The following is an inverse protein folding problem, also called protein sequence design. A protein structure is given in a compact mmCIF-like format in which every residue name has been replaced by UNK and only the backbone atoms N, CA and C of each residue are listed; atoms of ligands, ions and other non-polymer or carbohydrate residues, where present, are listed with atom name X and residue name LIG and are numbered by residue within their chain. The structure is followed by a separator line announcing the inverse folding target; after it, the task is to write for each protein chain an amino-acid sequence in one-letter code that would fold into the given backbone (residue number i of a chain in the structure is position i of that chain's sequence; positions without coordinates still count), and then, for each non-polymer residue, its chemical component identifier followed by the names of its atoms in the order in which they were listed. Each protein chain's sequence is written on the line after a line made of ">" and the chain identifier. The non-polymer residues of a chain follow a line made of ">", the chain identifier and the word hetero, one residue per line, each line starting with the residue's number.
data_IF_580278876026
#
_entry.id   IF_580278876026
#
_cell.length_a   1.000
_cell.length_b   1.000
_cell.length_c   1.000
_cell.angle_alpha   90.00
_cell.angle_beta   90.00
_cell.angle_gamma   90.00
#
_symmetry.space_group_name_H-M   'P 1'
#
loop_
_entity.id
_entity.type
_entity.pdbx_description
1 polymer ?
#
# COMPACT_ATOMS: atom_id res chain seq x y z
N UNK A 1 -63.62 23.12 20.87
CA UNK A 1 -64.58 24.54 22.44
C UNK A 1 -63.39 24.86 22.38
N UNK A 2 -62.94 26.09 21.38
CA UNK A 2 -63.67 27.40 20.92
C UNK A 2 -63.53 28.21 21.67
N UNK A 3 -62.41 29.21 21.66
CA UNK A 3 -62.42 30.24 21.75
C UNK A 3 -61.29 31.51 21.01
N UNK A 4 -61.64 31.82 19.78
CA UNK A 4 -62.92 33.12 19.41
C UNK A 4 -61.62 34.32 19.34
N UNK A 5 -61.87 34.97 18.46
CA UNK A 5 -61.93 36.61 18.11
C UNK A 5 -60.62 36.84 17.76
N UNK A 6 -59.88 37.22 17.27
CA UNK A 6 -59.91 38.26 15.51
C UNK A 6 -60.30 39.82 15.93
N UNK A 7 -59.12 40.16 15.33
CA UNK A 7 -58.83 41.40 15.93
C UNK A 7 -58.09 42.14 14.72
N UNK A 8 -58.50 43.39 13.25
CA UNK A 8 -57.98 44.37 13.14
C UNK A 8 -57.30 44.35 11.62
N UNK A 9 -58.17 45.31 10.93
CA UNK A 9 -57.79 45.89 9.61
C UNK A 9 -56.32 45.63 8.79
N UNK A 10 -57.38 45.41 7.70
CA UNK A 10 -57.42 46.46 6.22
C UNK A 10 -56.11 47.05 6.02
N UNK A 11 -55.61 46.48 4.79
CA UNK A 11 -55.02 47.58 3.40
C UNK A 11 -54.16 47.98 2.96
N UNK A 12 -54.06 47.22 1.65
CA UNK A 12 -52.93 47.36 0.51
C UNK A 12 -52.71 46.42 -0.20
N UNK A 13 -53.51 46.76 -1.39
CA UNK A 13 -52.92 45.98 -2.74
C UNK A 13 -51.75 46.18 -3.00
N UNK A 14 -50.76 45.55 -3.81
CA UNK A 14 -49.98 45.63 -5.16
C UNK A 14 -49.81 44.16 -5.60
N UNK A 15 -50.20 43.94 -6.10
CA UNK A 15 -49.20 42.65 -7.09
C UNK A 15 -48.20 42.71 -7.71
N UNK A 16 -47.10 42.63 -7.95
CA UNK A 16 -46.39 42.37 -9.05
C UNK A 16 -45.41 41.09 -9.45
N UNK A 17 -46.08 40.12 -10.31
CA UNK A 17 -45.44 38.44 -11.01
C UNK A 17 -44.70 38.81 -11.65
N UNK A 18 -43.42 37.78 -11.81
CA UNK A 18 -42.31 37.73 -12.23
C UNK A 18 -43.31 37.42 -14.09
N UNK A 19 -42.30 38.09 -15.22
CA UNK A 19 -41.70 36.85 -16.20
C UNK A 19 -39.98 37.32 -16.66
N UNK A 20 -39.49 36.19 -16.93
CA UNK A 20 -38.23 36.53 -17.49
C UNK A 20 -37.86 36.60 -19.25
N UNK A 21 -37.52 36.25 -20.15
CA UNK A 21 -36.55 36.98 -20.53
C UNK A 21 -36.80 37.68 -21.84
N UNK A 22 -35.93 38.08 -22.74
CA UNK A 22 -35.47 38.24 -24.08
C UNK A 22 -34.48 37.47 -25.15
N UNK A 23 -34.05 37.21 -26.21
CA UNK A 23 -33.25 36.09 -26.75
C UNK A 23 -32.18 36.91 -27.75
N UNK A 24 -31.35 36.42 -27.90
CA UNK A 24 -30.73 37.03 -28.72
C UNK A 24 -30.73 37.71 -30.22
N UNK A 25 -30.10 38.77 -30.93
CA UNK A 25 -30.03 38.36 -32.45
C UNK A 25 -29.04 37.74 -33.11
N UNK A 26 -29.04 37.15 -33.81
CA UNK A 26 -28.17 36.65 -35.10
C UNK A 26 -27.69 37.44 -36.17
N UNK A 27 -26.50 37.00 -37.11
CA UNK A 27 -26.00 38.05 -38.23
C UNK A 27 -24.85 37.79 -38.12
N UNK A 28 -23.55 37.67 -38.69
CA UNK A 28 -23.37 36.52 -40.17
C UNK A 28 -21.96 37.26 -40.99
N UNK A 29 -21.32 36.10 -40.62
CA UNK A 29 -20.06 36.80 -41.25
C UNK A 29 -18.93 35.58 -41.83
N UNK A 30 -18.91 35.46 -43.19
CA UNK A 30 -18.47 34.22 -43.54
C UNK A 30 -17.03 33.46 -43.63
N UNK A 31 -16.90 32.55 -43.48
CA UNK A 31 -15.82 31.51 -44.10
C UNK A 31 -14.83 32.01 -45.04
N UNK A 32 -13.72 31.32 -44.18
CA UNK A 32 -11.99 31.09 -44.68
C UNK A 32 -12.24 29.83 -44.46
N UNK A 33 -11.94 28.50 -45.27
CA UNK A 33 -11.49 27.36 -45.13
C UNK A 33 -10.11 27.20 -45.16
N UNK A 34 -9.44 27.57 -43.88
CA UNK A 34 -7.81 26.62 -44.24
C UNK A 34 -7.76 25.15 -44.39
N UNK A 35 -6.71 25.19 -45.31
CA UNK A 35 -6.99 23.59 -46.15
C UNK A 35 -5.65 22.59 -44.59
N UNK A 36 -6.38 21.20 -44.89
CA UNK A 36 -5.53 20.27 -43.78
C UNK A 36 -4.51 20.04 -44.64
N UNK A 37 -3.19 19.67 -44.72
CA UNK A 37 -2.03 19.19 -45.61
C UNK A 37 -2.31 17.20 -44.80
N UNK A 38 -1.87 16.80 -46.56
CA UNK A 38 -2.61 15.85 -46.74
C UNK A 38 -1.84 14.57 -46.22
N UNK A 39 -2.89 13.29 -45.82
CA UNK A 39 -2.74 12.13 -45.94
C UNK A 39 -1.27 11.73 -46.41
N UNK A 40 -0.25 10.94 -45.82
CA UNK A 40 0.54 10.16 -46.67
C UNK A 40 -0.22 8.45 -46.44
N UNK A 41 -0.32 8.21 -47.57
CA UNK A 41 -0.72 6.80 -47.54
C UNK A 41 0.97 5.66 -47.82
N UNK A 42 0.64 4.88 -47.17
CA UNK A 42 1.25 3.36 -47.86
C UNK A 42 2.68 3.01 -47.51
N UNK A 43 3.33 2.78 -46.38
CA UNK A 43 4.29 1.43 -47.15
C UNK A 43 4.46 0.65 -46.30
N UNK A 44 3.88 -0.50 -46.09
CA UNK A 44 4.20 -1.98 -45.33
C UNK A 44 5.31 -2.61 -46.42
N UNK A 45 6.04 -3.68 -45.76
CA UNK A 45 6.52 -4.92 -46.13
C UNK A 45 7.19 -5.63 -45.05
N UNK A 46 6.74 -6.83 -45.17
CA UNK A 46 6.93 -8.44 -45.12
C UNK A 46 6.73 -9.08 -43.68
N UNK A 47 5.77 -9.70 -43.91
CA UNK A 47 5.18 -10.75 -42.98
C UNK A 47 6.54 -11.65 -43.28
N UNK A 48 7.78 -11.82 -41.64
CA UNK A 48 8.34 -13.47 -42.00
C UNK A 48 7.98 -14.05 -41.00
N UNK A 49 7.52 -15.45 -41.26
CA UNK A 49 7.82 -16.76 -40.74
C UNK A 49 7.92 -17.01 -39.70
N UNK A 50 7.25 -17.73 -39.21
CA UNK A 50 7.72 -18.38 -37.87
C UNK A 50 8.89 -19.17 -37.62
N UNK A 51 10.06 -19.32 -37.01
CA UNK A 51 10.95 -20.38 -37.34
C UNK A 51 10.52 -21.62 -36.11
N UNK A 52 10.40 -22.88 -36.26
CA UNK A 52 10.27 -23.84 -35.87
C UNK A 52 10.78 -24.01 -34.39
N UNK A 53 9.76 -24.78 -33.43
CA UNK A 53 9.88 -25.39 -32.41
C UNK A 53 10.97 -26.39 -32.30
N UNK A 54 12.21 -26.39 -31.53
CA UNK A 54 13.08 -27.55 -31.42
C UNK A 54 12.52 -28.11 -30.02
N UNK A 55 11.92 -29.02 -30.37
CA UNK A 55 11.48 -30.04 -29.42
C UNK A 55 12.90 -30.56 -28.24
N UNK A 56 12.32 -31.15 -27.27
CA UNK A 56 13.07 -31.27 -25.83
C UNK A 56 14.14 -32.11 -26.09
N UNK A 57 15.65 -31.32 -25.69
CA UNK A 57 16.96 -32.11 -25.42
C UNK A 57 16.25 -33.59 -24.21
N UNK A 58 16.38 -35.09 -24.47
CA UNK A 58 16.50 -36.25 -24.02
C UNK A 58 17.54 -36.02 -23.10
N UNK A 59 16.95 -36.59 -21.95
CA UNK A 59 18.00 -36.56 -20.65
C UNK A 59 18.82 -38.70 -20.73
N UNK A 60 20.02 -38.18 -20.59
CA UNK A 60 20.68 -39.37 -20.78
C UNK A 60 20.47 -40.25 -19.36
N UNK A 61 20.28 -41.22 -19.53
CA UNK A 61 19.74 -42.44 -18.46
C UNK A 61 20.93 -42.94 -17.36
N UNK A 62 20.62 -43.69 -16.35
CA UNK A 62 21.44 -43.31 -15.17
C UNK A 62 22.27 -44.82 -15.29
N UNK A 63 23.74 -44.50 -15.37
CA UNK A 63 24.63 -45.56 -15.26
C UNK A 63 24.67 -47.15 -14.14
N UNK A 64 25.32 -47.67 -14.71
CA UNK A 64 24.75 -49.22 -13.68
C UNK A 64 25.41 -49.19 -12.10
N UNK A 65 24.94 -49.76 -11.42
CA UNK A 65 25.42 -49.77 -9.74
C UNK A 65 26.47 -51.38 -10.06
N UNK A 66 27.44 -50.65 -9.60
CA UNK A 66 29.05 -51.25 -8.99
C UNK A 66 28.24 -52.51 -7.72
N UNK A 67 28.31 -53.75 -7.85
CA UNK A 67 28.03 -54.44 -6.73
C UNK A 67 29.84 -54.20 -5.56
N UNK A 68 29.52 -54.42 -4.17
CA UNK A 68 30.46 -54.55 -3.89
C UNK A 68 30.44 -55.98 -3.16
N UNK A 69 32.07 -56.84 -3.15
CA UNK A 69 31.82 -57.67 -2.48
C UNK A 69 32.01 -57.87 -1.09
N UNK A 70 31.78 -59.03 -0.50
CA UNK A 70 31.55 -59.19 0.95
C UNK A 70 32.61 -59.66 1.74
N UNK A 71 32.52 -59.64 3.14
CA UNK A 71 33.56 -59.97 3.60
C UNK A 71 34.85 -59.11 4.47
N UNK A 72 34.44 -58.37 5.75
CA UNK A 72 35.85 -57.86 6.25
C UNK A 72 35.21 -57.94 8.05
N UNK A 73 35.52 -58.51 9.12
CA UNK A 73 35.02 -58.82 10.14
C UNK A 73 34.67 -57.49 11.49
N UNK A 74 33.75 -58.21 12.38
CA UNK A 74 33.12 -57.06 13.29
C UNK A 74 34.41 -56.56 14.23
N UNK A 75 34.32 -55.32 14.55
CA UNK A 75 35.00 -54.52 15.59
C UNK A 75 33.79 -54.50 16.68
N UNK A 76 33.60 -54.52 18.17
CA UNK A 76 33.27 -54.55 19.48
C UNK A 76 32.88 -53.09 19.56
N UNK A 77 31.91 -53.17 20.52
CA UNK A 77 30.85 -51.55 20.73
C UNK A 77 31.71 -51.52 21.43
N UNK A 78 31.72 -50.11 21.94
CA UNK A 78 31.82 -49.08 23.03
C UNK A 78 30.42 -49.17 23.78
N UNK A 79 30.71 -49.18 25.20
CA UNK A 79 29.54 -48.87 26.16
C UNK A 79 29.13 -46.93 26.47
N UNK A 80 28.16 -46.99 26.28
CA UNK A 80 27.59 -45.52 27.30
C UNK A 80 27.40 -46.13 28.30
N UNK A 81 27.07 -45.02 29.53
CA UNK A 81 26.50 -44.13 29.58
C UNK A 81 27.05 -42.82 29.92
N UNK A 82 26.84 -41.32 29.33
CA UNK A 82 27.41 -40.00 30.27
C UNK A 82 26.50 -39.26 29.27
N UNK A 83 25.62 -38.66 29.77
CA UNK A 83 24.03 -37.95 28.96
C UNK A 83 24.67 -36.72 29.70
N UNK A 84 25.49 -35.84 29.19
CA UNK A 84 25.72 -34.39 29.32
C UNK A 84 25.22 -33.61 28.64
N UNK A 85 24.07 -33.74 28.24
CA UNK A 85 23.07 -32.74 26.53
C UNK A 85 24.15 -31.54 27.14
N UNK A 86 24.92 -31.20 26.86
CA UNK A 86 25.25 -29.80 26.71
C UNK A 86 24.16 -29.13 25.93
N UNK A 87 23.05 -28.32 26.50
CA UNK A 87 22.05 -27.36 26.12
C UNK A 87 23.22 -26.58 25.11
N UNK A 88 23.22 -27.20 23.98
CA UNK A 88 23.12 -26.29 22.69
C UNK A 88 22.17 -25.20 22.65
N UNK A 89 21.96 -23.96 23.74
CA UNK A 89 20.85 -23.39 23.06
C UNK A 89 20.79 -22.64 21.82
N UNK A 90 20.24 -23.77 21.19
CA UNK A 90 19.68 -22.89 19.59
C UNK A 90 18.76 -21.62 20.30
N UNK A 91 19.55 -20.72 20.99
CA UNK A 91 19.68 -19.38 20.13
C UNK A 91 19.61 -18.75 18.93
N UNK A 92 18.18 -19.60 18.16
CA UNK A 92 17.73 -19.01 16.88
C UNK A 92 17.59 -17.89 17.18
N UNK A 93 18.26 -16.61 17.04
CA UNK A 93 17.99 -15.09 16.81
C UNK A 93 16.64 -15.15 16.49
N UNK A 94 15.35 -14.92 16.76
CA UNK A 94 14.47 -14.73 16.04
C UNK A 94 14.41 -13.49 15.11
N UNK A 95 14.71 -13.89 13.80
CA UNK A 95 15.14 -12.72 13.16
C UNK A 95 13.79 -11.64 13.10
N UNK A 96 14.17 -10.82 13.50
CA UNK A 96 13.18 -9.51 14.35
C UNK A 96 12.64 -9.30 12.54
N UNK A 97 11.17 -9.14 12.81
CA UNK A 97 10.57 -8.89 12.02
C UNK A 97 10.50 -7.58 11.17
N UNK A 98 11.16 -7.52 9.56
CA UNK A 98 10.85 -6.20 9.24
C UNK A 98 9.44 -4.87 9.19
N UNK A 99 9.83 -4.09 9.35
CA UNK A 99 8.58 -3.16 8.86
C UNK A 99 8.95 -2.62 7.51
N UNK A 100 7.40 -2.10 6.63
CA UNK A 100 7.25 -1.14 5.98
C UNK A 100 6.73 -0.30 6.32
N UNK A 101 6.91 1.17 5.85
CA UNK A 101 5.39 2.00 6.19
C UNK A 101 5.20 2.17 4.21
N UNK A 102 4.43 2.89 3.83
CA UNK A 102 3.72 3.43 2.71
C UNK A 102 3.07 4.37 3.17
N UNK A 103 3.16 5.44 2.45
CA UNK A 103 2.71 6.92 2.63
C UNK A 103 2.88 7.26 1.15
N UNK A 104 1.88 8.10 1.52
CA UNK A 104 1.97 9.60 -0.19
C UNK A 104 2.02 10.58 0.77
N UNK A 105 2.93 11.25 0.07
CA UNK A 105 3.07 12.63 0.33
C UNK A 105 3.01 13.94 -0.17
N UNK A 106 2.72 15.31 0.27
CA UNK A 106 3.03 16.29 -0.31
C UNK A 106 3.97 16.78 -0.28
N UNK A 107 4.26 18.10 -1.18
CA UNK A 107 5.64 18.94 -0.93
C UNK A 107 6.34 19.22 0.43
N UNK A 108 4.86 20.07 1.10
CA UNK A 108 5.04 20.03 2.53
C UNK A 108 4.98 19.44 3.63
N UNK A 109 5.15 18.14 3.28
CA UNK A 109 5.16 16.92 4.18
C UNK A 109 3.85 16.66 4.55
N UNK A 110 2.80 16.78 4.12
CA UNK A 110 1.52 16.71 4.29
C UNK A 110 0.60 15.18 4.09
N UNK A 111 -0.16 15.10 4.49
CA UNK A 111 -0.88 13.71 4.52
C UNK A 111 -2.13 13.89 4.94
N UNK A 112 -2.55 14.55 5.44
CA UNK A 112 -3.85 14.48 5.61
C UNK A 112 -4.87 16.02 5.98
N UNK A 113 -5.71 16.46 5.36
CA UNK A 113 -6.90 17.54 6.11
C UNK A 113 -8.19 16.60 6.00
N UNK A 114 -8.25 17.75 7.08
CA UNK A 114 -10.05 17.16 7.86
C UNK A 114 -10.28 16.03 7.91
N UNK A 115 -9.64 14.77 7.79
CA UNK A 115 -9.92 13.15 7.82
C UNK A 115 -10.25 12.66 6.31
N UNK A 116 -9.63 13.79 5.56
CA UNK A 116 -9.51 12.74 4.35
C UNK A 116 -7.94 13.38 3.57
N UNK A 117 -7.70 12.57 2.43
CA UNK A 117 -6.37 13.63 1.61
C UNK A 117 -6.46 14.68 1.37
N UNK A 118 -5.23 15.48 1.50
CA UNK A 118 -5.17 16.66 0.97
C UNK A 118 -5.32 17.18 -0.84
N UNK A 119 -5.48 16.09 -1.67
CA UNK A 119 -5.33 15.89 -2.99
C UNK A 119 -6.80 15.63 -3.47
N UNK A 120 -7.37 15.85 -4.60
CA UNK A 120 -7.83 14.95 -5.54
C UNK A 120 -7.35 13.37 -5.39
N UNK A 121 -8.39 12.44 -5.83
CA UNK A 121 -7.80 11.27 -5.51
C UNK A 121 -7.09 10.68 -7.20
N UNK A 122 -6.25 10.40 -6.70
CA UNK A 122 -5.05 9.62 -7.91
C UNK A 122 -5.07 7.91 -7.88
N UNK A 123 -6.05 7.47 -8.91
CA UNK A 123 -6.39 6.18 -9.04
C UNK A 123 -5.34 5.47 -9.03
N UNK A 124 -4.05 5.86 -10.21
CA UNK A 124 -3.00 5.07 -10.32
C UNK A 124 -2.12 4.60 -9.03
N UNK A 125 -1.88 5.87 -8.20
CA UNK A 125 -1.04 6.24 -6.94
C UNK A 125 -2.12 4.66 -5.97
N UNK A 126 -3.33 4.89 -6.04
CA UNK A 126 -3.98 3.94 -5.26
C UNK A 126 -3.74 2.81 -5.38
N UNK A 127 -3.69 2.55 -6.87
CA UNK A 127 -3.56 1.09 -7.38
C UNK A 127 -1.79 0.57 -7.15
N UNK A 128 -1.03 1.71 -7.27
CA UNK A 128 0.53 1.21 -6.25
C UNK A 128 0.24 0.75 -4.86
N UNK A 129 -0.51 1.81 -4.06
CA UNK A 129 -0.50 1.52 -2.49
C UNK A 129 -1.26 0.34 -2.54
N UNK A 130 -2.02 -0.60 -3.21
CA UNK A 130 -3.09 -1.76 -3.22
C UNK A 130 -1.74 -2.65 -3.57
N UNK A 131 -1.22 -2.66 -4.76
CA UNK A 131 -0.44 -3.60 -5.22
C UNK A 131 1.03 -4.08 -4.17
N UNK A 132 1.43 -2.93 -3.78
CA UNK A 132 2.47 -3.48 -2.47
C UNK A 132 2.15 -4.04 -1.51
N UNK A 133 1.18 -3.73 -0.87
CA UNK A 133 0.65 -3.72 0.55
C UNK A 133 -0.79 -5.31 0.37
N UNK A 134 -0.96 -6.17 -1.10
CA UNK A 134 -1.41 -7.21 -1.25
C UNK A 134 -0.83 -7.89 -1.44
N UNK A 135 0.79 -8.02 -2.39
CA UNK A 135 1.48 -9.01 -3.25
C UNK A 135 1.71 -9.40 -1.53
N UNK A 136 1.94 -10.89 -1.55
CA UNK A 136 2.57 -11.51 -0.67
C UNK A 136 4.18 -12.16 -1.50
N UNK A 137 5.10 -12.57 -1.12
CA UNK A 137 6.48 -12.82 -1.84
C UNK A 137 5.96 -14.51 -1.37
N UNK A 138 5.08 -15.04 -0.14
CA UNK A 138 4.69 -16.50 -0.01
C UNK A 138 3.47 -16.94 -0.22
N UNK A 139 3.61 -17.85 -0.97
CA UNK A 139 2.14 -18.56 -1.70
C UNK A 139 1.11 -19.10 -0.30
N UNK A 140 -0.12 -18.43 -0.44
CA UNK A 140 -1.13 -18.84 1.37
C UNK A 140 -0.44 -17.87 2.04
N UNK A 141 -0.19 -16.94 2.05
CA UNK A 141 0.11 -16.16 3.05
C UNK A 141 -0.46 -14.54 2.33
N UNK A 142 -1.20 -13.97 3.54
CA UNK A 142 -1.05 -12.62 3.47
C UNK A 142 -0.21 -11.20 4.25
N UNK A 143 -0.15 -10.21 3.73
CA UNK A 143 0.10 -9.32 4.20
C UNK A 143 -0.54 -8.50 5.46
N UNK A 144 -0.10 -7.98 6.39
CA UNK A 144 -1.03 -7.49 7.47
C UNK A 144 -0.67 -5.73 7.34
N UNK A 145 -1.63 -5.01 7.32
CA UNK A 145 -1.78 -3.70 7.45
C UNK A 145 -2.03 -3.35 8.90
N UNK A 146 -1.36 -2.65 9.24
CA UNK A 146 -1.09 -1.86 10.44
C UNK A 146 -1.71 -0.36 10.60
N UNK A 147 -2.73 0.07 11.17
CA UNK A 147 -3.16 2.01 10.76
C UNK A 147 -3.88 2.47 12.24
N UNK A 148 -3.84 3.52 12.27
CA UNK A 148 -4.55 4.07 13.43
C UNK A 148 -6.40 4.22 13.06
N UNK A 149 -6.83 4.49 14.19
CA UNK A 149 -8.34 4.48 14.25
C UNK A 149 -8.64 5.45 13.15
N UNK A 150 -8.24 7.23 13.16
CA UNK A 150 -8.48 8.02 12.13
C UNK A 150 -8.65 7.51 11.01
N UNK A 151 -7.01 6.88 10.45
CA UNK A 151 -7.05 6.60 8.89
C UNK A 151 -7.77 5.18 8.48
N UNK A 152 -8.34 4.19 9.66
CA UNK A 152 -9.07 3.22 9.46
C UNK A 152 -10.51 3.98 9.32
N UNK A 153 -10.86 4.80 9.99
CA UNK A 153 -12.44 5.75 9.24
C UNK A 153 -12.42 6.89 8.03
N UNK A 154 -11.04 7.21 7.51
CA UNK A 154 -11.11 8.00 6.41
C UNK A 154 -10.86 7.30 5.03
N UNK A 155 -10.88 5.67 5.42
CA UNK A 155 -11.25 4.51 4.26
C UNK A 155 -12.54 4.79 3.98
N UNK A 156 -13.38 4.64 2.87
CA UNK A 156 -14.68 4.45 2.27
C UNK A 156 -15.29 3.57 2.65
N UNK A 157 -16.28 3.23 3.56
CA UNK A 157 -16.85 1.88 4.19
C UNK A 157 -16.82 1.04 2.80
N UNK A 158 -17.12 0.96 1.70
CA UNK A 158 -17.01 -0.10 0.80
C UNK A 158 -15.80 -0.67 0.28
N UNK A 159 -14.61 -0.05 1.07
CA UNK A 159 -13.30 -0.55 0.61
C UNK A 159 -12.67 -0.85 2.03
N UNK A 160 -13.40 -0.84 3.12
CA UNK A 160 -13.43 -1.66 4.73
C UNK A 160 -13.80 -3.24 4.81
N UNK A 161 -12.83 -4.09 5.22
CA UNK A 161 -11.48 -3.90 5.11
C UNK A 161 -10.82 -3.84 4.07
N UNK A 162 -9.35 -3.92 3.58
CA UNK A 162 -8.92 -3.38 2.73
C UNK A 162 -8.42 -5.30 2.14
N UNK A 163 -9.54 -5.49 0.88
CA UNK A 163 -9.52 -6.69 0.61
C UNK A 163 -7.80 -7.57 0.76
N UNK A 164 -8.06 -8.68 1.10
CA UNK A 164 -6.73 -9.62 0.57
C UNK A 164 -5.65 -9.37 1.83
N UNK A 165 -5.86 -8.66 2.67
CA UNK A 165 -5.29 -8.25 3.30
C UNK A 165 -5.65 -8.56 5.18
N UNK A 166 -4.50 -8.89 5.65
CA UNK A 166 -5.29 -8.96 7.49
C UNK A 166 -4.84 -7.66 7.63
N UNK A 167 -6.10 -6.75 8.51
CA UNK A 167 -6.39 -5.20 9.10
C UNK A 167 -6.67 -5.05 10.12
N UNK A 168 -5.17 -4.58 11.01
CA UNK A 168 -5.27 -3.99 12.54
C UNK A 168 -5.20 -2.58 12.40
N UNK A 169 -6.24 -2.63 13.25
CA UNK A 169 -6.71 -1.17 13.79
C UNK A 169 -5.68 -0.25 14.87
N UNK A 170 -5.39 0.34 15.41
CA UNK A 170 -4.77 0.69 16.91
C UNK A 170 -6.02 1.51 17.34
N UNK A 171 -6.44 1.77 18.20
CA UNK A 171 -6.86 2.61 19.21
C UNK A 171 -6.47 2.14 20.76
N UNK A 172 -6.30 2.99 21.60
CA UNK A 172 -6.81 3.18 23.26
C UNK A 172 -7.93 3.27 23.83
N UNK A 173 -9.24 3.74 22.94
CA UNK A 173 -10.37 4.28 23.76
C UNK A 173 -11.62 3.36 22.65
N UNK A 174 -10.99 2.53 21.62
CA UNK A 174 -12.21 1.52 21.11
C UNK A 174 -12.33 0.62 22.05
N UNK A 175 -13.38 -0.45 22.44
CA UNK A 175 -13.03 -1.33 23.53
C UNK A 175 -13.05 -2.57 22.76
N UNK A 176 -14.03 -2.53 21.51
CA UNK A 176 -14.47 -3.67 20.49
C UNK A 176 -13.48 -3.36 18.86
N UNK A 177 -13.46 -4.45 18.12
CA UNK A 177 -12.33 -4.78 16.80
C UNK A 177 -13.53 -4.31 16.01
N UNK A 178 -13.64 -2.57 15.19
CA UNK A 178 -14.43 -2.04 14.34
C UNK A 178 -14.44 -2.76 13.33
N UNK A 179 -16.22 -2.69 13.31
CA UNK A 179 -16.82 -3.75 11.70
C UNK A 179 -16.04 -3.90 10.73
N UNK A 180 -15.92 -4.75 10.32
CA UNK A 180 -14.94 -5.33 9.01
C UNK A 180 -13.36 -5.04 9.33
N UNK A 181 -12.68 -4.89 10.49
CA UNK A 181 -11.41 -4.93 10.68
C UNK A 181 -11.28 -6.49 11.32
N UNK A 182 -10.15 -7.14 11.17
CA UNK A 182 -9.92 -8.32 11.82
C UNK A 182 -9.49 -8.31 13.31
N UNK A 183 -8.64 -7.13 13.42
CA UNK A 183 -7.97 -7.04 14.77
C UNK A 183 -7.96 -5.45 15.33
N UNK A 184 -8.04 -5.57 16.25
CA UNK A 184 -7.69 -4.29 17.27
C UNK A 184 -6.57 -4.23 18.33
N UNK A 185 -5.54 -3.38 18.62
CA UNK A 185 -4.49 -3.47 19.19
C UNK A 185 -4.60 -2.02 19.83
N UNK A 186 -3.96 -2.33 21.39
CA UNK A 186 -3.67 -0.32 21.64
C UNK A 186 -2.52 0.10 21.61
N UNK A 187 -1.11 -0.42 20.80
CA UNK A 187 -0.36 0.28 20.53
C UNK A 187 0.68 -0.84 19.89
N UNK A 188 1.33 -0.36 18.47
CA UNK A 188 2.43 -1.11 17.78
C UNK A 188 3.04 -1.78 18.61
N UNK A 189 3.58 -2.03 19.44
CA UNK A 189 4.00 -3.09 20.00
C UNK A 189 3.38 -3.86 20.25
N UNK A 190 1.79 -4.10 20.73
CA UNK A 190 1.05 -5.30 21.08
C UNK A 190 0.23 -5.66 19.62
N UNK A 191 0.22 -4.92 18.78
CA UNK A 191 0.02 -5.40 16.92
C UNK A 191 1.49 -6.07 16.40
N UNK A 192 2.31 -6.03 17.22
CA UNK A 192 3.97 -6.69 16.52
C UNK A 192 3.45 -7.88 17.40
N UNK A 193 3.35 -8.17 18.35
CA UNK A 193 3.20 -9.29 19.15
C UNK A 193 2.27 -9.85 19.14
N UNK A 194 1.08 -9.49 18.83
CA UNK A 194 -0.19 -10.19 18.03
C UNK A 194 -0.17 -10.88 16.84
N UNK A 195 1.07 -10.55 15.88
CA UNK A 195 1.23 -10.76 14.89
C UNK A 195 2.58 -11.96 14.88
N UNK A 196 3.14 -12.26 15.81
CA UNK A 196 4.20 -13.19 16.56
C UNK A 196 3.45 -14.52 17.09
N UNK A 197 2.42 -14.28 17.35
CA UNK A 197 1.45 -15.15 17.71
C UNK A 197 1.81 -16.50 16.86
N UNK A 198 1.72 -17.75 17.20
CA UNK A 198 1.48 -18.79 16.30
C UNK A 198 0.45 -18.96 15.52
N UNK A 199 -0.89 -18.18 15.33
CA UNK A 199 -1.75 -18.66 14.54
C UNK A 199 -1.57 -16.88 13.99
N UNK A 200 -0.66 -16.17 13.91
CA UNK A 200 -0.97 -15.27 12.87
C UNK A 200 0.78 -15.28 12.01
N UNK A 201 1.53 -15.77 13.03
CA UNK A 201 2.89 -16.00 11.98
C UNK A 201 2.94 -17.11 10.92
N UNK A 202 1.86 -18.01 10.97
CA UNK A 202 2.00 -18.99 9.90
C UNK A 202 0.76 -18.40 8.81
N UNK A 203 0.37 -17.20 8.85
CA UNK A 203 -0.66 -16.65 8.37
C UNK A 203 -0.17 -14.99 7.26
N UNK A 204 0.98 -14.88 8.25
CA UNK A 204 1.29 -13.61 8.11
C UNK A 204 2.62 -13.27 7.14
N UNK A 205 2.67 -12.78 5.87
CA UNK A 205 4.38 -12.36 5.11
C UNK A 205 4.83 -11.21 5.55
N UNK A 206 4.76 -10.10 5.08
CA UNK A 206 5.08 -8.51 5.44
C UNK A 206 3.82 -7.64 6.08
N UNK A 207 4.47 -6.82 7.02
CA UNK A 207 3.32 -5.79 7.59
C UNK A 207 4.18 -5.01 6.85
N UNK A 208 2.75 -4.00 7.17
CA UNK A 208 2.93 -2.98 6.41
C UNK A 208 1.88 -1.63 7.55
N UNK A 209 2.99 -0.67 7.73
CA UNK A 209 2.19 0.33 8.52
C UNK A 209 1.65 1.37 7.40
N UNK A 210 0.30 1.69 7.20
CA UNK A 210 -0.32 2.82 6.54
C UNK A 210 -1.39 3.96 6.99
N UNK A 211 -0.42 4.12 8.26
CA UNK A 211 -0.88 5.66 8.88
C UNK A 211 -1.66 5.25 10.14
N UNK A 212 -1.97 6.54 10.36
CA UNK A 212 -1.05 8.35 10.78
C UNK A 212 -0.29 8.23 10.72
N UNK A 213 0.26 9.79 11.05
CA UNK A 213 1.59 9.83 11.97
C UNK A 213 2.30 9.36 13.30
N UNK A 214 0.88 9.34 14.10
CA UNK A 214 1.39 8.51 14.82
C UNK A 214 2.04 7.43 15.50
N UNK A 215 1.50 6.49 14.29
CA UNK A 215 1.85 5.23 13.93
C UNK A 215 2.95 5.24 12.88
N UNK A 216 2.95 6.16 12.09
CA UNK A 216 4.49 6.02 11.36
C UNK A 216 5.90 6.25 12.36
N UNK A 217 5.27 7.79 12.93
CA UNK A 217 6.41 7.73 14.42
C UNK A 217 6.71 6.89 15.38
N UNK A 218 6.16 6.19 15.32
CA UNK A 218 6.16 5.05 16.68
C UNK A 218 7.07 3.42 15.76
N UNK A 219 6.62 3.46 14.23
CA UNK A 219 7.26 2.78 13.47
C UNK A 219 8.71 2.60 13.34
N UNK A 220 8.94 3.98 12.98
CA UNK A 220 10.46 4.80 12.52
C UNK A 220 11.24 4.50 14.02
N UNK A 221 10.95 4.92 15.16
CA UNK A 221 11.54 4.89 16.24
C UNK A 221 12.12 3.48 16.53
N UNK A 222 11.61 2.23 15.89
CA UNK A 222 11.68 1.05 16.21
C UNK A 222 13.14 0.63 15.98
N UNK A 223 13.94 -0.24 16.75
CA UNK A 223 15.25 -0.37 16.43
C UNK A 223 15.08 -2.15 15.50
N UNK A 224 14.15 -1.73 14.60
CA UNK A 224 14.13 -2.99 13.72
C UNK A 224 14.41 -2.42 12.09
N UNK A 225 14.72 -3.32 11.31
CA UNK A 225 14.75 -3.01 10.05
C UNK A 225 13.43 -2.46 8.89
N UNK A 226 13.64 -0.81 8.87
CA UNK A 226 12.16 -0.87 8.38
C UNK A 226 12.50 0.18 6.78
N UNK A 227 11.82 0.07 6.06
CA UNK A 227 11.77 0.65 4.46
C UNK A 227 9.96 1.38 4.64
N UNK A 228 10.53 2.47 3.47
CA UNK A 228 9.41 4.11 3.68
C UNK A 228 9.16 3.97 2.30
N UNK A 229 7.62 3.71 1.56
CA UNK A 229 7.65 3.61 0.52
C UNK A 229 7.00 4.73 0.41
N UNK A 230 7.89 5.75 -0.59
CA UNK A 230 6.99 7.34 -0.29
C UNK A 230 6.96 7.43 -1.25
N UNK A 231 5.46 7.54 -1.71
CA UNK A 231 4.88 8.61 -2.95
C UNK A 231 5.24 10.08 -2.69
N UNK A 232 6.13 10.95 -3.48
CA UNK A 232 6.19 12.31 -3.36
C UNK A 232 5.30 13.10 -4.36
N UNK A 233 4.49 13.13 -3.94
CA UNK A 233 3.34 14.20 -4.97
C UNK A 233 3.98 15.51 -5.25
N UNK A 234 4.63 16.15 -6.07
CA UNK A 234 5.25 17.21 -6.41
C UNK A 234 4.83 18.45 -6.59
N UNK A 235 3.53 18.91 -5.45
CA UNK A 235 2.66 19.88 -5.26
C UNK A 235 3.08 20.08 -3.92
N UNK A 236 2.38 21.37 -3.54
CA UNK A 236 1.43 21.64 -2.26
C UNK A 236 0.02 21.65 -1.89
N UNK A 237 0.17 20.98 -0.70
CA UNK A 237 -1.54 21.17 -0.30
C UNK A 237 -1.56 21.50 0.92
N UNK A 238 -2.39 22.47 1.25
CA UNK A 238 -3.13 22.47 2.53
C UNK A 238 -3.23 21.56 3.83
N UNK A 239 -2.48 20.93 4.63
CA UNK A 239 -2.36 20.03 4.92
C UNK A 239 -2.62 20.32 6.70
N UNK A 240 -3.40 19.64 7.40
CA UNK A 240 -3.14 19.58 8.87
C UNK A 240 -2.58 18.16 9.92
N UNK A 241 -2.39 17.11 8.85
CA UNK A 241 -1.90 15.79 9.47
C UNK A 241 -0.55 15.80 8.61
N UNK A 242 0.91 15.74 9.05
CA UNK A 242 2.02 15.49 8.34
C UNK A 242 2.19 14.37 8.55
N UNK A 243 3.74 14.29 7.43
CA UNK A 243 4.37 12.90 8.21
C UNK A 243 5.25 13.21 8.73
N UNK A 244 5.87 12.57 9.61
CA UNK A 244 7.13 12.57 10.04
C UNK A 244 8.27 12.99 9.40
N UNK A 245 9.74 13.93 9.60
CA UNK A 245 10.51 14.16 9.15
C UNK A 245 11.53 12.59 8.76
N UNK A 246 11.59 12.78 7.48
CA UNK A 246 13.09 10.99 7.53
C UNK A 246 14.34 11.71 7.46
N UNK A 247 14.85 11.29 8.44
CA UNK A 247 16.36 11.21 9.31
C UNK A 247 17.03 11.17 8.33
N UNK A 248 17.93 11.34 7.44
CA UNK A 248 19.05 11.07 5.96
C UNK A 248 20.33 10.57 6.37
N UNK A 249 20.52 10.63 7.92
CA UNK A 249 21.36 9.64 8.76
C UNK A 249 21.09 8.09 9.16
N UNK A 250 19.75 8.36 9.18
CA UNK A 250 18.96 6.90 9.54
C UNK A 250 18.56 6.49 8.40
N UNK A 251 18.07 6.91 7.49
CA UNK A 251 17.24 6.27 6.07
C UNK A 251 17.67 6.68 4.84
N UNK A 252 18.03 5.58 4.03
CA UNK A 252 19.45 6.01 2.99
C UNK A 252 17.86 5.50 2.01
N UNK A 253 17.94 6.58 1.16
CA UNK A 253 17.03 6.84 -0.57
C UNK A 253 17.35 5.46 -1.49
N UNK A 254 16.94 4.47 -1.67
CA UNK A 254 17.32 3.47 -2.39
C UNK A 254 17.42 3.86 -3.96
N UNK A 255 18.31 3.86 -4.95
CA UNK A 255 18.44 4.05 -6.38
C UNK A 255 17.05 3.22 -6.92
N UNK A 256 17.00 2.24 -6.80
CA UNK A 256 15.82 1.27 -7.82
C UNK A 256 15.74 0.91 -6.37
N UNK A 257 14.00 -0.19 -6.81
CA UNK A 257 13.56 -1.04 -5.91
C UNK A 257 12.48 -1.77 -6.65
N UNK A 258 12.70 -3.47 -6.58
CA UNK A 258 12.09 -4.11 -7.35
C UNK A 258 10.82 -3.93 -7.25
N UNK A 259 9.72 -3.86 -8.68
CA UNK A 259 8.67 -3.60 -8.85
C UNK A 259 7.69 -1.84 -8.24
N UNK A 260 8.71 -0.67 -8.13
CA UNK A 260 8.69 0.18 -8.01
C UNK A 260 9.01 1.49 -9.23
N UNK A 261 8.06 1.92 -10.14
CA UNK A 261 8.66 2.92 -11.19
C UNK A 261 9.73 3.96 -10.90
N UNK A 262 10.68 4.06 -10.99
CA UNK A 262 11.70 5.07 -11.07
C UNK A 262 10.95 6.32 -11.76
N UNK A 263 10.32 6.43 -13.14
CA UNK A 263 9.90 7.66 -13.34
C UNK A 263 9.11 8.52 -12.79
N UNK A 264 8.68 9.64 -12.94
CA UNK A 264 8.06 10.59 -13.00
C UNK A 264 6.34 10.40 -13.21
N UNK A 265 5.03 9.79 -12.64
CA UNK A 265 4.07 9.47 -13.16
C UNK A 265 3.38 11.00 -12.53
N UNK A 266 2.25 10.77 -14.08
CA UNK A 266 1.09 12.32 -13.56
C UNK A 266 -0.54 11.88 -13.66
N UNK A 267 -1.07 12.26 -13.48
CA UNK A 267 -2.79 12.06 -13.38
C UNK A 267 -3.41 13.56 -12.62
N UNK A 268 -4.06 13.46 -13.27
CA UNK A 268 -5.05 14.68 -13.25
C UNK A 268 -4.30 16.22 -13.06
N UNK A 269 -2.78 16.32 -14.02
CA UNK A 269 -2.12 17.38 -13.46
C UNK A 269 -1.33 17.97 -12.44
N UNK A 270 -1.13 16.20 -12.01
CA UNK A 270 -0.66 16.16 -10.27
C UNK A 270 0.69 15.38 -10.78
N UNK A 271 1.72 15.57 -10.76
CA UNK A 271 2.78 15.01 -10.69
C UNK A 271 3.55 14.05 -9.51
N UNK A 272 3.82 13.16 -9.56
CA UNK A 272 4.20 12.36 -8.75
C UNK A 272 5.19 11.12 -8.52
N UNK A 273 6.32 10.81 -7.60
CA UNK A 273 7.05 9.99 -7.85
C UNK A 273 7.38 9.31 -7.00
N UNK A 274 7.91 7.51 -6.96
CA UNK A 274 7.87 6.64 -6.08
C UNK A 274 9.71 6.85 -5.55
N UNK A 275 9.52 6.42 -4.22
CA UNK A 275 10.81 6.68 -3.79
C UNK A 275 10.97 5.52 -2.44
N UNK A 276 11.81 4.76 -2.33
CA UNK A 276 12.21 3.43 -1.16
C UNK A 276 13.31 4.16 -0.73
N UNK A 277 12.66 4.54 0.92
CA UNK A 277 14.07 4.57 2.12
C UNK A 277 14.38 3.28 2.89
N UNK A 278 15.64 2.90 2.65
CA UNK A 278 15.52 2.14 3.95
C UNK A 278 16.12 2.16 4.94
N UNK A 279 16.07 2.01 6.42
CA UNK A 279 16.78 2.45 7.52
C UNK A 279 17.91 1.82 7.69
N UNK A 280 19.17 2.99 8.02
CA UNK A 280 20.74 2.04 7.62
C UNK A 280 20.50 1.20 9.16
N UNK A 281 20.45 -0.28 9.03
CA UNK A 281 20.57 -1.35 10.63
C UNK A 281 22.25 -0.80 10.92
N UNK A 282 22.62 -0.48 12.20
CA UNK A 282 23.67 0.42 12.99
C UNK A 282 23.90 -1.39 13.47
N UNK A 283 24.44 -2.02 13.20
CA UNK A 283 25.45 -2.94 13.69
C UNK A 283 25.90 -2.10 15.25
N UNK A 284 25.41 -2.81 15.95
CA UNK A 284 26.05 -2.82 17.48
C UNK A 284 26.52 -3.79 17.60
#
# INVERSE_FOLDING_TARGET
>A
MDTGMDTGMDTGLAGRSRPAPPRAPCCGGRARRRSLPPRRTCSAPAAARPRRAAGPAAWPGPAPRHRLPPDAPARPAPLHPGTTRARHGDRGAAMARSLNSIVAVSQNMGIGKDGRLPWPPLRNEYKYFQRMTSTSRVEGKQNALIMGRKTWFSIPEKNRPLKDRINIVLSRELKETPKGAHYLSKSLDDALALLDSPELKSKVDMVWIVGGTSVYKAAMEKPIHHRLFVTRILKEFESDTFFPEIDHKNYKLLTEYPGVPADIQEENGIQYKFEVYEKAVVAE
#
